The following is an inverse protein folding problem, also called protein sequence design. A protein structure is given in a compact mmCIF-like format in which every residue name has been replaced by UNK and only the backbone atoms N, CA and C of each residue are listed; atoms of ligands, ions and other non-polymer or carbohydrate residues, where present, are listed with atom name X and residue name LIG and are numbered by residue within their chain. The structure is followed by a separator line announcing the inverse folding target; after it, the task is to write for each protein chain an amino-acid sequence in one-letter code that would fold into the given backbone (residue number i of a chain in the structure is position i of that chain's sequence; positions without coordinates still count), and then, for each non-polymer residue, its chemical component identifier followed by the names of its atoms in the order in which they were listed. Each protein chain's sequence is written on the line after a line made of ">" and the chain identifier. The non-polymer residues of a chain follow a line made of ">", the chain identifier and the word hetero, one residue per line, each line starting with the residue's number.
data_IF_522776453835
#
_entry.id   IF_522776453835
#
_cell.length_a   1.000
_cell.length_b   1.000
_cell.length_c   1.000
_cell.angle_alpha   90.00
_cell.angle_beta   90.00
_cell.angle_gamma   90.00
#
_symmetry.space_group_name_H-M   'P 1'
#
loop_
_entity.id
_entity.type
_entity.pdbx_description
1 polymer ?
#
# COMPACT_ATOMS: atom_id res chain seq x y z
N UNK A 1 -12.38 16.48 -10.69
CA UNK A 1 -12.39 14.98 -10.20
C UNK A 1 -10.82 15.13 -10.31
N UNK A 2 -10.87 14.78 -9.07
CA UNK A 2 -8.79 15.07 -8.69
C UNK A 2 -8.37 13.73 -7.78
N UNK A 3 -6.78 13.09 -8.21
CA UNK A 3 -6.52 11.98 -7.88
C UNK A 3 -5.25 12.60 -7.22
N UNK A 4 -4.28 12.26 -5.75
CA UNK A 4 -3.41 11.69 -5.20
C UNK A 4 -3.04 10.28 -4.84
N UNK A 5 -2.49 10.16 -5.11
CA UNK A 5 -1.42 8.55 -5.38
C UNK A 5 -1.81 7.87 -6.33
N UNK A 6 -1.65 6.22 -5.80
CA UNK A 6 -1.41 5.75 -6.62
C UNK A 6 -3.01 4.98 -7.45
N UNK A 7 -2.87 4.62 -8.42
CA UNK A 7 -4.30 4.06 -9.35
C UNK A 7 -3.65 2.88 -10.12
N UNK A 8 -1.96 2.80 -10.40
CA UNK A 8 -1.77 1.74 -11.38
C UNK A 8 -1.70 1.47 -12.85
N UNK A 9 -2.19 2.52 -13.36
CA UNK A 9 -2.96 2.24 -14.62
C UNK A 9 -1.78 2.23 -15.55
N UNK A 10 -2.02 1.46 -16.26
CA UNK A 10 -0.68 0.39 -17.34
C UNK A 10 -1.46 1.52 -18.58
N UNK A 11 -0.40 1.52 -19.57
CA UNK A 11 -0.24 2.33 -20.65
C UNK A 11 -0.40 4.01 -20.68
N UNK A 12 -0.54 4.88 -21.83
CA UNK A 12 -0.07 5.85 -21.99
C UNK A 12 -1.00 7.16 -21.08
N UNK A 13 -2.68 6.43 -21.10
CA UNK A 13 -3.26 7.39 -20.52
C UNK A 13 -3.53 7.60 -18.83
N UNK A 14 -2.44 8.16 -17.62
CA UNK A 14 -2.38 8.42 -16.48
C UNK A 14 -3.61 8.97 -15.70
N UNK A 15 -4.41 9.34 -16.42
CA UNK A 15 -5.78 10.24 -16.22
C UNK A 15 -7.23 9.74 -16.06
N UNK A 16 -6.96 8.85 -17.04
CA UNK A 16 -8.18 8.14 -17.11
C UNK A 16 -9.74 8.75 -16.64
N UNK A 17 -10.27 10.27 -16.91
CA UNK A 17 -10.87 10.46 -17.02
C UNK A 17 -10.94 11.80 -15.57
N UNK A 18 -10.11 11.89 -14.66
CA UNK A 18 -9.40 12.71 -13.55
C UNK A 18 -9.41 13.80 -14.50
N UNK A 19 -9.96 15.00 -13.57
CA UNK A 19 -9.49 15.90 -14.46
C UNK A 19 -7.80 16.91 -14.01
N UNK A 20 -7.23 16.47 -12.74
CA UNK A 20 -6.44 16.55 -12.19
C UNK A 20 -5.46 15.44 -11.75
N UNK A 21 -4.13 15.41 -11.41
CA UNK A 21 -3.73 14.22 -10.83
C UNK A 21 -2.37 14.93 -10.02
N UNK A 22 -2.31 14.70 -9.25
CA UNK A 22 -1.06 15.29 -8.13
C UNK A 22 0.59 15.08 -7.65
N UNK A 23 0.37 13.25 -7.97
CA UNK A 23 1.32 12.90 -8.08
C UNK A 23 1.47 11.78 -9.31
N UNK A 24 2.93 11.77 -9.50
CA UNK A 24 3.26 10.39 -10.66
C UNK A 24 2.39 8.83 -9.18
N UNK A 25 2.51 7.35 -10.86
CA UNK A 25 2.33 6.99 -9.84
C UNK A 25 3.65 5.91 -9.57
N UNK A 26 3.08 5.30 -8.24
CA UNK A 26 4.89 4.43 -7.49
C UNK A 26 5.06 3.35 -8.23
N UNK A 27 4.26 2.91 -9.53
CA UNK A 27 4.18 1.50 -9.87
C UNK A 27 4.63 2.55 -11.74
N UNK A 28 5.31 1.29 -12.31
CA UNK A 28 5.53 1.37 -13.54
C UNK A 28 4.00 1.39 -14.70
N UNK A 29 3.59 1.80 -15.74
CA UNK A 29 2.87 2.02 -16.10
C UNK A 29 3.12 1.66 -17.63
N UNK A 30 4.29 0.72 -18.24
CA UNK A 30 3.99 0.00 -19.03
C UNK A 30 3.97 -1.09 -18.80
N UNK A 31 4.18 -2.11 -20.15
CA UNK A 31 3.75 -3.58 -20.36
C UNK A 31 5.12 -4.47 -19.55
N UNK A 32 6.13 -3.82 -18.57
CA UNK A 32 6.72 -4.83 -18.20
C UNK A 32 6.48 -6.16 -17.24
N UNK A 33 5.70 -5.80 -16.63
CA UNK A 33 5.20 -7.03 -16.08
C UNK A 33 3.91 -7.87 -16.80
N UNK A 34 4.47 -8.38 -17.59
CA UNK A 34 3.48 -8.91 -18.13
C UNK A 34 3.74 -10.34 -18.06
N UNK A 35 2.81 -11.16 -17.14
CA UNK A 35 3.01 -12.68 -16.94
C UNK A 35 2.79 -13.17 -18.74
N UNK A 36 3.50 -14.48 -18.79
CA UNK A 36 3.42 -15.82 -19.90
C UNK A 36 2.39 -16.95 -19.46
N UNK A 37 1.51 -17.31 -20.25
CA UNK A 37 0.48 -18.23 -19.96
C UNK A 37 1.28 -19.56 -20.54
N UNK A 38 2.12 -19.30 -21.67
CA UNK A 38 2.60 -20.10 -22.33
C UNK A 38 3.91 -20.91 -21.85
N UNK A 39 4.58 -19.93 -20.68
CA UNK A 39 5.56 -20.34 -19.75
C UNK A 39 5.23 -20.66 -18.32
N UNK A 40 4.17 -21.69 -18.29
CA UNK A 40 3.90 -21.97 -16.66
C UNK A 40 4.58 -22.45 -15.53
N UNK A 41 5.22 -21.87 -14.78
CA UNK A 41 6.26 -21.63 -13.56
C UNK A 41 7.04 -21.65 -13.86
N UNK A 42 7.67 -20.74 -14.69
CA UNK A 42 8.58 -19.71 -14.98
C UNK A 42 8.11 -18.76 -13.66
N UNK A 43 9.35 -18.01 -13.35
CA UNK A 43 9.06 -16.59 -12.43
C UNK A 43 9.94 -15.64 -12.92
N UNK A 44 9.81 -14.46 -12.55
CA UNK A 44 10.53 -13.38 -12.66
C UNK A 44 11.28 -12.24 -12.06
N UNK A 45 12.07 -12.69 -11.69
CA UNK A 45 12.96 -12.18 -9.91
C UNK A 45 12.90 -11.06 -9.78
N UNK A 46 12.84 -9.92 -11.06
CA UNK A 46 13.04 -8.63 -10.64
C UNK A 46 12.20 -7.79 -10.66
N UNK A 47 10.43 -8.42 -10.12
CA UNK A 47 9.27 -7.72 -10.27
C UNK A 47 8.38 -8.87 -9.09
N UNK A 48 8.60 -10.41 -9.61
CA UNK A 48 7.71 -10.43 -8.56
C UNK A 48 8.29 -10.82 -7.06
N UNK A 49 7.08 -11.10 -6.65
CA UNK A 49 7.21 -11.19 -5.58
C UNK A 49 8.22 -12.00 -4.42
N UNK A 50 8.99 -11.75 -4.00
CA UNK A 50 9.63 -12.84 -2.99
C UNK A 50 9.25 -12.94 -1.16
N UNK A 51 9.95 -13.76 -0.43
CA UNK A 51 9.36 -14.22 0.80
C UNK A 51 10.33 -13.21 1.77
N UNK A 52 11.69 -12.26 0.85
CA UNK A 52 12.27 -11.32 1.28
C UNK A 52 11.73 -10.29 2.15
N UNK A 53 10.45 -9.50 1.69
CA UNK A 53 9.61 -8.81 2.48
C UNK A 53 9.39 -9.08 3.90
N UNK A 54 9.31 -10.70 4.15
CA UNK A 54 8.61 -11.13 5.56
C UNK A 54 10.17 -11.38 6.43
N UNK A 55 11.45 -11.28 5.91
CA UNK A 55 12.83 -11.67 6.64
C UNK A 55 13.14 -10.40 6.44
N UNK A 56 13.14 -9.13 5.39
CA UNK A 56 13.49 -8.10 6.07
C UNK A 56 12.50 -6.86 6.87
N UNK A 57 11.39 -7.70 7.40
CA UNK A 57 10.54 -6.94 7.61
C UNK A 57 11.30 -6.03 9.33
N UNK A 58 10.77 -4.62 9.37
CA UNK A 58 11.49 -3.89 10.70
C UNK A 58 11.28 -2.40 10.35
N UNK A 59 12.21 -2.10 10.74
CA UNK A 59 11.95 -0.78 11.26
C UNK A 59 13.08 0.31 10.25
N UNK A 60 11.97 1.43 9.80
CA UNK A 60 12.93 2.69 8.77
C UNK A 60 12.42 4.41 9.21
N UNK A 61 13.26 5.11 9.31
CA UNK A 61 12.05 6.33 9.37
C UNK A 61 12.12 7.20 7.67
N UNK A 62 12.31 6.31 6.98
CA UNK A 62 12.13 6.66 5.20
C UNK A 62 11.96 5.33 4.38
N UNK A 63 11.38 5.02 3.26
CA UNK A 63 11.33 4.04 2.49
C UNK A 63 10.90 4.32 1.03
N UNK A 64 11.12 4.09 -0.07
CA UNK A 64 9.83 4.40 -1.42
C UNK A 64 8.38 4.75 -1.15
N UNK A 65 7.67 3.84 -0.06
CA UNK A 65 6.30 3.82 0.02
C UNK A 65 6.24 5.22 0.96
N UNK A 66 6.79 5.66 2.20
CA UNK A 66 7.00 6.40 3.05
C UNK A 66 7.47 7.63 2.44
N UNK A 67 8.11 7.60 1.39
CA UNK A 67 8.17 9.08 0.67
C UNK A 67 6.98 9.26 -0.43
N UNK A 68 6.64 8.30 -1.09
CA UNK A 68 5.29 8.83 -1.82
C UNK A 68 4.12 8.76 -0.87
N UNK A 69 3.62 8.33 0.46
CA UNK A 69 2.22 8.30 0.84
C UNK A 69 2.62 9.86 2.10
N UNK A 70 3.75 9.93 2.13
CA UNK A 70 4.17 11.23 2.46
C UNK A 70 3.69 12.41 1.69
N UNK A 71 3.67 12.16 0.42
CA UNK A 71 3.86 13.29 -0.63
C UNK A 71 2.18 13.54 -1.34
N UNK A 72 1.79 11.72 -1.32
CA UNK A 72 -0.01 12.02 -1.07
C UNK A 72 -0.33 12.84 -0.32
N UNK A 73 -0.41 12.35 0.70
CA UNK A 73 -0.99 13.22 1.98
C UNK A 73 -0.76 14.96 1.66
N UNK A 74 0.18 15.56 1.77
CA UNK A 74 0.21 16.66 1.75
C UNK A 74 -0.23 16.94 0.50
N UNK A 75 -0.14 16.67 -0.99
CA UNK A 75 -0.54 17.26 -1.32
C UNK A 75 -2.80 16.86 -1.71
N UNK A 76 -3.05 16.10 -1.02
CA UNK A 76 -4.29 15.79 -0.77
C UNK A 76 -4.89 17.08 0.10
N UNK A 77 -4.43 16.93 1.48
CA UNK A 77 -4.24 18.02 2.23
C UNK A 77 -4.60 19.67 1.32
N UNK A 78 -3.38 19.93 0.21
CA UNK A 78 -3.36 21.67 0.18
C UNK A 78 -4.13 21.47 -0.70
N UNK A 79 -4.52 19.82 -1.74
CA UNK A 79 -6.20 20.41 -2.29
C UNK A 79 -7.31 20.48 -1.39
N UNK A 80 -7.34 20.30 -0.60
CA UNK A 80 -8.57 20.52 0.16
C UNK A 80 -8.47 21.97 0.56
N UNK A 81 -7.89 22.21 1.17
CA UNK A 81 -7.40 23.84 1.34
C UNK A 81 -7.28 24.65 -0.09
N UNK A 82 -6.77 24.30 -1.07
CA UNK A 82 -8.06 25.14 -2.41
C UNK A 82 -8.81 25.22 -2.94
N UNK A 83 -9.92 23.82 -2.64
CA UNK A 83 -11.20 23.65 -2.94
C UNK A 83 -11.81 24.65 -2.02
N UNK A 84 -11.43 24.79 -0.83
CA UNK A 84 -12.00 25.95 0.26
C UNK A 84 -12.24 27.02 -0.29
N UNK A 85 -11.05 28.10 -0.81
CA UNK A 85 -11.33 29.02 -1.43
C UNK A 85 -12.49 29.55 -2.62
N UNK A 86 -13.12 27.86 -2.79
CA UNK A 86 -14.33 28.37 -3.81
C UNK A 86 -14.40 28.80 -5.16
N UNK A 87 -13.10 28.86 -6.03
CA UNK A 87 -13.05 29.60 -7.03
C UNK A 87 -13.84 28.90 -8.07
N UNK A 88 -13.99 27.68 -7.95
CA UNK A 88 -15.41 26.66 -9.00
C UNK A 88 -16.19 26.47 -8.15
N UNK A 89 -17.42 26.68 -8.57
CA UNK A 89 -18.67 26.41 -7.95
C UNK A 89 -18.89 24.93 -8.10
N UNK A 90 -18.82 23.72 -8.94
CA UNK A 90 -18.84 22.76 -9.35
C UNK A 90 -18.74 21.54 -7.79
N UNK A 91 -19.43 20.92 -7.72
CA UNK A 91 -18.91 19.77 -6.77
C UNK A 91 -18.09 18.89 -6.64
N UNK A 92 -16.90 18.60 -6.13
CA UNK A 92 -15.35 18.43 -6.19
C UNK A 92 -15.73 16.49 -5.73
N UNK A 93 -14.62 15.81 -5.91
CA UNK A 93 -14.58 14.66 -5.66
C UNK A 93 -12.52 14.31 -5.94
N UNK A 94 -12.13 14.44 -4.92
CA UNK A 94 -10.73 13.99 -4.24
C UNK A 94 -10.61 12.59 -4.11
N UNK A 95 -9.63 11.65 -4.81
CA UNK A 95 -9.17 10.24 -4.74
C UNK A 95 -8.05 10.67 -4.26
N UNK A 96 -8.05 10.15 -2.84
CA UNK A 96 -6.36 10.10 -2.06
C UNK A 96 -6.00 8.49 -1.75
N UNK A 97 -5.24 8.25 -2.99
CA UNK A 97 -4.66 6.62 -2.77
C UNK A 97 -3.43 6.38 -2.53
N UNK A 98 -3.08 5.95 -1.13
CA UNK A 98 -2.02 5.60 -0.50
C UNK A 98 -1.87 4.29 -0.96
N UNK A 99 -0.01 3.87 -0.52
CA UNK A 99 0.18 2.60 -1.33
C UNK A 99 0.46 1.71 0.34
N UNK A 100 0.86 2.27 1.19
CA UNK A 100 0.94 1.50 2.85
C UNK A 100 -0.28 1.11 2.77
N UNK A 101 -1.08 -0.13 3.51
CA UNK A 101 0.31 -1.30 4.13
C UNK A 101 0.65 -2.13 2.96
N UNK A 102 0.90 -2.15 2.01
CA UNK A 102 1.49 -3.02 0.94
C UNK A 102 2.88 -3.20 1.38
N UNK A 103 3.60 -4.46 1.66
CA UNK A 103 5.26 -4.40 1.20
C UNK A 103 6.35 -3.58 0.74
N UNK A 104 7.33 -3.20 0.80
CA UNK A 104 8.27 -4.02 2.18
C UNK A 104 7.62 -4.03 3.83
N UNK A 105 7.70 -4.74 4.52
CA UNK A 105 6.88 -4.67 6.18
C UNK A 105 7.70 -3.87 6.71
N UNK A 106 7.74 -2.74 6.29
CA UNK A 106 9.18 -1.60 7.21
C UNK A 106 8.04 -0.33 7.62
N UNK A 107 8.09 0.20 8.67
CA UNK A 107 7.33 0.94 9.25
C UNK A 107 8.44 2.15 10.30
N UNK A 108 7.83 3.08 10.07
CA UNK A 108 8.56 4.30 11.40
C UNK A 108 8.32 3.87 12.94
N UNK A 109 9.39 4.00 13.61
CA UNK A 109 10.45 3.57 15.09
C UNK A 109 8.43 4.41 15.65
N UNK A 110 8.26 5.35 15.46
CA UNK A 110 6.82 5.92 16.17
C UNK A 110 5.51 5.23 15.95
N UNK A 111 5.43 4.43 15.01
CA UNK A 111 4.31 3.41 14.81
C UNK A 111 4.67 1.82 15.46
N UNK A 112 5.76 1.76 15.05
CA UNK A 112 6.12 0.32 15.48
C UNK A 112 5.64 -0.16 16.93
N UNK A 113 6.35 1.09 17.57
CA UNK A 113 6.58 1.38 19.11
C UNK A 113 5.46 1.18 19.57
N UNK A 114 3.78 1.58 18.91
CA UNK A 114 2.59 1.14 19.32
C UNK A 114 1.65 -0.31 19.43
N UNK A 115 2.95 -1.53 19.09
CA UNK A 115 2.30 -2.48 18.91
C UNK A 115 3.44 -3.68 19.68
N UNK A 116 4.61 -2.75 20.18
CA UNK A 116 5.21 -3.93 21.65
C UNK A 116 4.63 -5.01 21.86
N UNK A 117 3.28 -4.89 22.37
CA UNK A 117 2.64 -6.18 23.22
C UNK A 117 1.33 -6.69 22.29
N UNK A 118 1.83 -6.31 21.09
CA UNK A 118 0.81 -6.71 20.18
C UNK A 118 -0.10 -8.40 20.13
N UNK A 119 -0.67 -9.06 21.02
CA UNK A 119 -0.75 -10.70 21.04
C UNK A 119 -1.28 -11.24 19.45
N UNK A 120 -1.68 -10.46 18.09
CA UNK A 120 -2.40 -10.72 17.16
C UNK A 120 -1.26 -11.08 15.96
N UNK A 121 0.34 -11.12 16.40
CA UNK A 121 1.34 -11.12 15.88
C UNK A 121 1.32 -12.36 14.61
N UNK A 122 1.06 -13.46 15.58
CA UNK A 122 1.17 -14.59 14.85
C UNK A 122 -0.77 -15.02 14.14
N UNK A 123 -0.42 -15.61 12.83
CA UNK A 123 -1.66 -15.95 12.02
C UNK A 123 -2.68 -17.07 12.89
N UNK A 124 -3.75 -16.97 12.88
CA UNK A 124 -4.64 -18.14 13.46
C UNK A 124 -4.19 -19.70 12.39
N UNK A 125 -4.07 -19.26 11.89
CA UNK A 125 -4.31 -20.66 11.24
C UNK A 125 -2.40 -20.56 10.84
N UNK A 126 -2.11 -22.05 11.29
CA UNK A 126 -0.21 -22.04 11.18
C UNK A 126 0.24 -22.54 9.52
N UNK A 127 1.32 -22.55 8.96
CA UNK A 127 1.56 -22.89 7.76
C UNK A 127 1.71 -24.44 8.09
N UNK A 128 1.09 -24.69 7.07
CA UNK A 128 0.79 -25.92 6.05
C UNK A 128 1.88 -26.59 5.20
N UNK A 129 2.21 -27.92 5.25
CA UNK A 129 3.06 -28.55 4.31
C UNK A 129 2.74 -28.53 2.99
N UNK A 130 3.51 -28.20 2.02
CA UNK A 130 3.23 -27.33 0.82
C UNK A 130 2.61 -28.73 0.45
N UNK A 131 2.65 -29.86 0.60
CA UNK A 131 1.93 -30.91 -0.40
C UNK A 131 0.61 -31.10 0.10
N UNK A 132 0.02 -30.26 1.26
CA UNK A 132 -1.50 -30.18 1.48
C UNK A 132 -2.07 -28.78 1.33
N UNK A 133 -1.41 -27.99 0.52
CA UNK A 133 -2.00 -26.93 -0.38
C UNK A 133 -2.69 -27.28 -1.51
N UNK A 134 -4.06 -26.59 -1.63
CA UNK A 134 -4.42 -27.06 -3.34
C UNK A 134 -3.35 -26.74 -4.17
N UNK A 135 -3.59 -26.62 -5.07
CA UNK A 135 -2.60 -26.28 -6.40
C UNK A 135 -2.77 -25.26 -6.69
N UNK A 136 -3.72 -23.78 -6.43
CA UNK A 136 -3.53 -22.67 -6.89
C UNK A 136 -2.24 -21.85 -5.54
N UNK A 137 -2.74 -22.46 -4.39
CA UNK A 137 -1.96 -21.74 -3.18
C UNK A 137 -0.34 -22.83 -3.70
N UNK A 138 0.23 -23.70 -4.03
CA UNK A 138 0.97 -23.86 -4.49
C UNK A 138 1.88 -23.00 -5.38
N UNK A 139 1.02 -22.91 -6.61
CA UNK A 139 1.66 -21.94 -7.44
C UNK A 139 1.97 -20.55 -6.92
N UNK A 140 1.32 -20.15 -5.83
CA UNK A 140 1.76 -18.51 -5.48
C UNK A 140 2.91 -19.23 -4.31
N UNK A 141 2.92 -19.91 -3.89
CA UNK A 141 4.24 -20.23 -2.86
C UNK A 141 5.48 -20.53 -4.08
N UNK A 142 5.62 -20.90 -5.10
CA UNK A 142 6.57 -20.89 -6.27
C UNK A 142 6.61 -19.83 -6.70
N UNK A 143 5.61 -18.66 -6.99
CA UNK A 143 5.76 -17.46 -7.96
C UNK A 143 6.63 -16.44 -6.51
N UNK A 144 6.59 -16.90 -4.98
CA UNK A 144 6.91 -16.20 -3.94
C UNK A 144 8.48 -16.45 -3.61
N UNK A 145 8.87 -17.64 -4.34
CA UNK A 145 10.41 -18.25 -4.28
C UNK A 145 10.31 -18.87 -2.88
N UNK A 146 9.39 -19.31 -1.96
CA UNK A 146 9.57 -20.34 -0.33
C UNK A 146 10.61 -20.83 -0.30
N UNK A 147 11.06 -21.52 -1.12
CA UNK A 147 12.24 -22.34 -1.08
C UNK A 147 13.58 -21.83 -0.91
N UNK A 148 13.84 -20.57 -1.28
CA UNK A 148 15.06 -20.21 -0.69
C UNK A 148 14.92 -19.22 0.59
N UNK A 149 13.66 -19.24 1.31
CA UNK A 149 13.71 -18.58 2.93
C UNK A 149 13.70 -19.49 3.52
N UNK A 150 14.02 -19.17 4.86
CA UNK A 150 13.49 -19.95 6.03
C UNK A 150 13.16 -18.76 6.93
N UNK A 151 11.81 -19.05 6.93
CA UNK A 151 10.56 -18.19 7.73
C UNK A 151 10.77 -18.50 9.58
N UNK A 152 10.96 -17.58 9.82
CA UNK A 152 10.55 -18.01 11.59
C UNK A 152 9.96 -17.29 12.04
N UNK A 153 9.22 -17.96 12.87
CA UNK A 153 8.39 -17.29 13.65
C UNK A 153 8.29 -15.84 14.23
N UNK A 154 9.45 -15.66 14.52
CA UNK A 154 10.00 -13.62 14.57
C UNK A 154 9.51 -12.88 13.15
N UNK A 155 10.30 -13.38 11.74
CA UNK A 155 9.87 -12.83 10.84
C UNK A 155 8.11 -12.32 10.56
N UNK A 156 7.58 -13.58 10.67
CA UNK A 156 5.95 -13.50 10.89
C UNK A 156 5.59 -12.37 11.54
N UNK A 157 6.10 -12.62 13.13
CA UNK A 157 5.46 -11.80 14.08
C UNK A 157 6.00 -10.11 13.73
N UNK A 158 7.08 -9.37 13.15
CA UNK A 158 8.19 -8.36 12.39
C UNK A 158 7.16 -7.94 11.73
N UNK A 159 6.97 -9.13 10.96
CA UNK A 159 6.45 -8.42 9.39
C UNK A 159 4.40 -8.05 9.92
N UNK A 160 4.30 -8.45 10.70
CA UNK A 160 2.40 -8.28 11.24
C UNK A 160 2.60 -7.01 11.64
N UNK A 161 3.60 -7.19 12.64
CA UNK A 161 4.03 -6.03 13.54
C UNK A 161 3.74 -4.82 12.44
N UNK A 162 4.71 -4.66 11.61
CA UNK A 162 5.34 -3.36 10.94
C UNK A 162 3.64 -3.29 9.78
N UNK A 163 3.57 -3.99 9.57
CA UNK A 163 2.12 -4.06 8.67
C UNK A 163 1.27 -3.31 9.81
N UNK A 164 0.79 -3.48 10.44
CA UNK A 164 -0.49 -2.97 11.42
C UNK A 164 -0.05 -1.86 11.84
N UNK A 165 1.69 -1.28 12.28
CA UNK A 165 2.12 -0.01 12.43
C UNK A 165 1.98 0.93 11.04
N UNK A 166 2.09 0.65 10.11
CA UNK A 166 2.14 1.01 8.89
C UNK A 166 0.48 1.56 8.87
N UNK A 167 -0.39 0.38 9.32
CA UNK A 167 -2.33 1.03 9.46
C UNK A 167 -2.45 2.15 10.22
N UNK A 168 -1.63 2.03 11.33
CA UNK A 168 -1.47 3.64 12.09
C UNK A 168 -1.09 4.52 11.77
N UNK A 169 0.23 3.91 10.44
CA UNK A 169 0.51 5.26 10.08
C UNK A 169 -0.47 6.27 8.82
N UNK A 170 -1.06 5.53 7.94
CA UNK A 170 -2.33 5.28 7.28
C UNK A 170 -3.16 6.21 8.49
N UNK A 171 -3.55 5.87 9.33
CA UNK A 171 -4.71 6.69 10.26
C UNK A 171 -4.37 8.26 10.65
N UNK A 172 -2.98 7.99 10.75
CA UNK A 172 -2.40 9.68 11.34
C UNK A 172 -2.76 10.39 9.92
N UNK A 173 -2.13 9.88 8.35
CA UNK A 173 -2.31 10.96 7.19
C UNK A 173 -3.54 11.10 6.89
N UNK A 174 -4.51 9.83 6.89
CA UNK A 174 -6.15 10.55 6.78
C UNK A 174 -6.78 11.54 7.90
N UNK A 175 -6.28 10.99 9.05
CA UNK A 175 -6.60 12.26 10.26
C UNK A 175 -6.35 13.81 9.74
N UNK A 176 -4.90 14.27 8.94
CA UNK A 176 -4.17 15.21 8.60
C UNK A 176 -5.48 15.89 6.96
N UNK A 177 -6.11 14.80 6.42
CA UNK A 177 -6.87 15.16 5.45
C UNK A 177 -8.44 15.19 5.80
N UNK A 178 -9.06 15.38 6.89
CA UNK A 178 -10.06 15.03 7.89
C UNK A 178 -9.96 16.20 8.55
N UNK A 179 -9.28 16.49 9.02
CA UNK A 179 -8.87 17.72 9.78
C UNK A 179 -8.61 19.33 9.05
N UNK A 180 -8.16 18.61 7.79
CA UNK A 180 -8.23 20.30 6.69
C UNK A 180 -10.47 20.73 6.49
N UNK A 181 -10.13 19.16 6.05
CA UNK A 181 -12.27 19.13 5.77
C UNK A 181 -12.53 19.72 7.29
N UNK A 182 -12.36 19.64 7.89
CA UNK A 182 -13.19 20.40 9.17
C UNK A 182 -12.76 21.33 9.26
N UNK A 183 -11.49 22.30 9.51
CA UNK A 183 -10.91 23.30 9.18
C UNK A 183 -11.59 24.36 8.43
N UNK A 184 -11.60 23.46 7.06
CA UNK A 184 -11.98 24.52 5.99
C UNK A 184 -13.71 24.51 5.91
N UNK A 185 -14.36 24.23 6.55
CA UNK A 185 -15.77 23.81 7.03
C UNK A 185 -16.48 23.42 5.89
N UNK A 186 -15.52 22.67 5.36
CA UNK A 186 -16.36 21.69 4.06
C UNK A 186 -16.81 20.33 4.22
N UNK A 187 -17.80 19.89 3.88
CA UNK A 187 -18.78 18.99 3.88
C UNK A 187 -18.69 18.21 2.83
N UNK A 188 -18.17 16.84 2.64
CA UNK A 188 -18.02 15.67 1.82
C UNK A 188 -18.39 14.22 2.72
N UNK A 189 -18.94 13.64 1.68
CA UNK A 189 -19.24 11.99 1.87
C UNK A 189 -17.63 11.15 1.67
N UNK A 190 -17.46 10.45 2.50
CA UNK A 190 -16.11 9.77 2.77
C UNK A 190 -15.92 8.19 2.80
N UNK A 191 -15.33 8.06 1.45
CA UNK A 191 -15.54 6.08 1.39
C UNK A 191 -14.01 5.95 1.42
N UNK A 192 -13.80 4.73 2.72
CA UNK A 192 -12.31 4.25 2.40
C UNK A 192 -12.86 2.71 2.01
N UNK A 193 -11.65 2.46 1.54
CA UNK A 193 -11.40 1.23 0.41
C UNK A 193 -10.06 0.83 0.17
N UNK A 194 -10.31 -0.18 -0.35
CA UNK A 194 -8.69 -0.35 -1.05
C UNK A 194 -8.98 -1.41 -1.78
N UNK A 195 -8.12 -2.35 -2.96
CA UNK A 195 -7.99 -2.74 -4.06
C UNK A 195 -7.79 -4.02 -3.59
N UNK A 196 -6.65 -4.64 -2.32
CA UNK A 196 -7.72 -6.01 -2.03
C UNK A 196 -6.60 -6.49 -0.66
N UNK A 197 -6.25 -7.51 0.34
CA UNK A 197 -5.72 -7.83 0.91
C UNK A 197 -4.93 -9.13 1.13
#
# INVERSE_FOLDING_TARGET
>A
TCLSGKMHFVGPDQMHGFEERLTTDIYPADFGWTPDYRKPGERIDWWYHNMGSVTGAGVAEISNQMEYDDEVAYHARAKVYDLARGHDARPWCLTVSFTHPHDPYVARKKYWDLYEDCAHLLPEVPAMDYADHDPHAQRIFDANDWRNFDITEEDIRRSRRAYFANISYLDDKIGEVMEALEATRQEAVILFVSDHG
#
